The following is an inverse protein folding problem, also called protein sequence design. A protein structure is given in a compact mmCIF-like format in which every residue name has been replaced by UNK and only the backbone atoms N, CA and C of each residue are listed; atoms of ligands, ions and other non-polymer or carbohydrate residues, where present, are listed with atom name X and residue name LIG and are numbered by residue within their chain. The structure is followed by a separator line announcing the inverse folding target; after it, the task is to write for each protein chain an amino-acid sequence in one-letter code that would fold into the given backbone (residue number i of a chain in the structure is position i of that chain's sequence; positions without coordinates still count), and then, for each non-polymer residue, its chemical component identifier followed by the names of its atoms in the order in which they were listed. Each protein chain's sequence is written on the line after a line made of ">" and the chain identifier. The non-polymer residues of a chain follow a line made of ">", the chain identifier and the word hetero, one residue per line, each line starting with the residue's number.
data_IF_248370748763
#
_entry.id   IF_248370748763
#
_cell.length_a   1.000
_cell.length_b   1.000
_cell.length_c   1.000
_cell.angle_alpha   90.00
_cell.angle_beta   90.00
_cell.angle_gamma   90.00
#
_symmetry.space_group_name_H-M   'P 1'
#
loop_
_entity.id
_entity.type
_entity.pdbx_description
1 polymer ?
#
# COMPACT_ATOMS: atom_id res chain seq x y z
N UNK A 1 19.27 16.60 -4.28
CA UNK A 1 20.44 15.96 -4.09
C UNK A 1 20.64 13.79 -4.64
N UNK A 2 20.00 13.81 -4.85
CA UNK A 2 19.68 12.05 -5.12
C UNK A 2 20.07 11.42 -6.43
N UNK A 3 19.64 12.46 -7.26
CA UNK A 3 19.82 12.20 -8.55
C UNK A 3 21.44 12.34 -8.97
N UNK A 4 21.73 13.40 -8.21
CA UNK A 4 23.87 13.59 -8.88
C UNK A 4 24.59 12.51 -8.24
N UNK A 5 24.02 11.41 -6.84
CA UNK A 5 24.70 9.91 -6.97
C UNK A 5 23.76 8.98 -7.50
N UNK A 6 23.10 9.50 -8.33
CA UNK A 6 22.46 7.99 -8.65
C UNK A 6 21.37 6.46 -7.84
N UNK A 7 20.87 7.85 -6.82
CA UNK A 7 20.00 6.74 -5.81
C UNK A 7 19.11 7.65 -5.85
N UNK A 8 18.22 6.08 -5.28
CA UNK A 8 16.55 6.26 -5.23
C UNK A 8 16.68 7.04 -3.67
N UNK A 9 15.42 7.11 -3.23
CA UNK A 9 14.22 7.25 -1.81
C UNK A 9 13.29 6.51 -2.20
N UNK A 10 12.71 5.51 -1.80
CA UNK A 10 11.46 4.77 -1.53
C UNK A 10 10.85 5.30 -0.36
N UNK A 11 9.49 5.50 -0.27
CA UNK A 11 8.96 5.63 0.55
C UNK A 11 7.37 4.67 0.97
N UNK A 12 7.32 4.67 1.69
CA UNK A 12 6.47 3.39 1.93
C UNK A 12 5.54 2.99 3.60
N UNK A 13 4.32 4.08 3.11
CA UNK A 13 3.54 3.96 4.80
C UNK A 13 2.03 4.15 4.51
N UNK A 14 1.36 3.77 5.25
CA UNK A 14 -0.06 3.47 5.49
C UNK A 14 -0.67 4.20 6.07
N UNK A 15 -0.12 6.19 5.89
CA UNK A 15 -0.85 7.23 6.78
C UNK A 15 -0.34 8.32 5.40
N UNK A 16 -1.08 8.51 3.78
CA UNK A 16 -1.31 9.35 3.10
C UNK A 16 -1.41 11.02 3.65
N UNK A 17 -2.42 10.90 5.30
CA UNK A 17 -2.56 12.24 5.77
C UNK A 17 -1.29 12.90 6.15
N UNK A 18 -0.76 12.61 7.29
CA UNK A 18 0.42 12.91 7.24
C UNK A 18 1.98 12.93 6.31
N UNK A 19 1.99 12.52 5.37
CA UNK A 19 3.03 11.78 3.92
C UNK A 19 1.98 13.56 3.35
N UNK A 20 1.06 13.60 3.39
CA UNK A 20 0.52 14.88 2.48
C UNK A 20 0.67 16.66 2.93
N UNK A 21 0.98 16.24 4.53
CA UNK A 21 1.57 17.55 5.44
C UNK A 21 3.18 17.72 4.87
N UNK A 22 3.51 16.98 4.55
CA UNK A 22 5.23 16.98 4.07
C UNK A 22 5.37 18.11 3.19
N UNK A 23 4.58 19.12 2.42
CA UNK A 23 5.02 20.11 1.06
C UNK A 23 6.36 19.91 0.27
N UNK A 24 7.57 19.97 0.95
CA UNK A 24 8.74 20.05 0.58
C UNK A 24 9.43 18.60 0.15
N UNK A 25 8.35 17.33 0.68
CA UNK A 25 9.54 16.23 0.28
C UNK A 25 8.24 15.71 -0.99
N UNK A 26 6.83 16.58 -0.86
CA UNK A 26 5.88 15.88 -1.85
C UNK A 26 5.70 16.21 -3.32
N UNK A 27 6.44 17.70 -3.59
CA UNK A 27 7.11 18.49 -4.37
C UNK A 27 8.34 17.71 -5.12
N UNK A 28 9.16 17.02 -4.68
CA UNK A 28 10.25 16.40 -4.98
C UNK A 28 9.89 14.42 -5.74
N UNK A 29 8.18 14.27 -4.82
CA UNK A 29 8.26 12.82 -5.39
C UNK A 29 8.06 12.79 -6.48
N UNK A 30 8.87 11.79 -7.49
CA UNK A 30 8.90 11.40 -8.88
C UNK A 30 7.50 10.54 -9.33
N UNK A 31 6.95 9.59 -8.60
CA UNK A 31 6.44 8.54 -8.94
C UNK A 31 5.76 8.73 -7.54
N UNK A 32 4.58 8.00 -7.77
CA UNK A 32 3.64 7.81 -6.89
C UNK A 32 2.65 6.25 -7.00
N UNK A 33 2.51 5.27 -6.00
CA UNK A 33 1.35 4.32 -6.43
C UNK A 33 0.61 4.20 -4.88
N UNK A 34 -0.53 4.39 -5.15
CA UNK A 34 -1.68 4.52 -4.28
C UNK A 34 -2.49 3.24 -4.62
N UNK A 35 -2.61 2.46 -3.40
CA UNK A 35 -3.09 1.52 -3.00
C UNK A 35 -4.74 1.64 -2.62
N UNK A 36 -5.18 0.38 -2.50
CA UNK A 36 -6.50 0.39 -1.60
C UNK A 36 -6.88 1.08 -0.17
N UNK A 37 -7.82 1.75 0.02
CA UNK A 37 -8.35 2.55 1.19
C UNK A 37 -9.32 2.54 1.60
N UNK A 38 -9.28 2.69 2.80
CA UNK A 38 -11.10 2.01 3.24
C UNK A 38 -12.06 3.76 3.42
N UNK A 39 -11.09 4.28 4.28
CA UNK A 39 -12.10 5.69 4.98
C UNK A 39 -11.45 6.97 4.01
N UNK A 40 -12.70 7.32 3.93
CA UNK A 40 -12.61 8.79 3.05
C UNK A 40 -11.90 9.71 3.33
N UNK A 41 -11.23 10.33 4.26
CA UNK A 41 -10.40 10.99 4.69
C UNK A 41 -9.01 10.60 4.29
N UNK A 42 -8.53 9.37 4.44
CA UNK A 42 -7.36 8.95 3.71
C UNK A 42 -7.30 8.84 1.91
N UNK A 43 -8.67 7.98 1.60
CA UNK A 43 -8.81 8.26 0.19
C UNK A 43 -8.66 9.78 -0.49
N UNK A 44 -9.18 10.36 0.52
CA UNK A 44 -8.96 12.31 -0.10
C UNK A 44 -7.72 12.81 -0.24
N UNK A 45 -7.36 12.13 0.81
CA UNK A 45 -5.73 12.02 1.02
C UNK A 45 -4.73 12.10 -0.24
N UNK A 46 -5.46 10.27 -0.44
CA UNK A 46 -4.10 9.99 -1.43
C UNK A 46 -4.65 10.19 -3.14
N UNK A 47 -5.83 10.64 -3.05
CA UNK A 47 -6.40 11.37 -4.38
C UNK A 47 -5.83 12.54 -4.63
N UNK A 48 -5.68 13.48 -3.66
CA UNK A 48 -4.69 15.17 -3.79
C UNK A 48 -2.99 14.35 -3.99
N UNK A 49 -2.65 13.47 -3.48
CA UNK A 49 -0.97 12.81 -3.47
C UNK A 49 -1.10 12.67 -5.59
N UNK A 50 -2.24 12.03 -5.71
CA UNK A 50 -2.08 11.41 -6.94
C UNK A 50 -2.43 12.22 -8.13
N UNK A 51 -2.48 13.43 -7.92
CA UNK A 51 -2.89 14.36 -8.50
C UNK A 51 -4.87 14.37 -9.57
N UNK A 52 -5.33 13.09 -8.83
CA UNK A 52 -7.06 13.10 -8.74
C UNK A 52 -7.89 14.04 -8.12
N UNK A 53 -9.05 13.97 -8.78
CA UNK A 53 -9.87 15.09 -8.44
C UNK A 53 -10.39 14.28 -6.50
N UNK A 54 -10.55 15.44 -5.78
CA UNK A 54 -11.04 14.78 -4.52
C UNK A 54 -12.44 14.87 -4.97
N UNK A 55 -13.48 13.72 -4.36
CA UNK A 55 -14.63 13.36 -4.60
C UNK A 55 -15.17 12.26 -4.45
N UNK A 56 -16.58 11.58 -4.30
CA UNK A 56 -16.68 10.18 -4.33
C UNK A 56 -16.30 9.27 -5.45
N UNK A 57 -16.56 9.80 -6.68
CA UNK A 57 -15.54 9.23 -7.69
C UNK A 57 -14.71 8.66 -7.50
N UNK A 58 -13.62 9.37 -7.10
CA UNK A 58 -12.16 8.82 -7.02
C UNK A 58 -12.15 8.07 -6.14
N UNK A 59 -12.94 8.48 -4.15
CA UNK A 59 -12.94 7.43 -3.56
C UNK A 59 -13.37 6.29 -3.74
N UNK A 60 -14.54 6.30 -4.57
CA UNK A 60 -15.46 5.13 -5.33
C UNK A 60 -13.73 4.02 -5.93
N UNK A 61 -12.96 4.76 -6.58
CA UNK A 61 -11.99 4.15 -7.56
C UNK A 61 -11.00 3.76 -6.77
N UNK A 62 -10.47 4.26 -5.50
CA UNK A 62 -9.75 4.20 -4.95
C UNK A 62 -10.35 2.96 -3.69
N UNK A 63 -11.57 2.86 -3.23
CA UNK A 63 -11.78 1.49 -2.93
C UNK A 63 -11.74 0.32 -3.79
N UNK A 64 -12.28 0.65 -4.85
CA UNK A 64 -12.26 -0.85 -5.81
C UNK A 64 -11.10 -1.57 -6.44
N UNK A 65 -10.12 -0.71 -6.34
CA UNK A 65 -8.86 -1.19 -7.15
C UNK A 65 -8.38 -2.32 -6.30
N UNK A 66 -8.39 -2.25 -4.75
CA UNK A 66 -7.55 -3.53 -3.92
C UNK A 66 -8.89 -5.00 -3.98
N UNK A 67 -9.90 -4.69 -4.96
CA UNK A 67 -11.29 -5.95 -4.91
C UNK A 67 -11.15 -6.47 -6.20
N UNK A 68 -11.35 -7.82 -6.65
CA UNK A 68 -11.11 -8.68 -7.64
C UNK A 68 -12.28 -8.49 -7.89
N UNK A 69 -13.21 -9.42 -9.11
CA UNK A 69 -14.55 -9.42 -9.56
C UNK A 69 -15.29 -10.86 -8.67
N UNK A 70 -14.47 -11.50 -8.19
CA UNK A 70 -14.79 -12.50 -7.28
C UNK A 70 -15.04 -11.73 -5.73
N UNK A 71 -14.88 -10.80 -5.67
CA UNK A 71 -14.73 -9.65 -4.72
C UNK A 71 -13.85 -10.24 -3.36
N UNK A 72 -12.39 -11.49 -3.85
CA UNK A 72 -11.49 -11.38 -3.11
C UNK A 72 -10.61 -10.31 -3.01
N UNK A 73 -9.49 -10.11 -1.95
CA UNK A 73 -8.39 -8.89 -2.17
C UNK A 73 -7.70 -8.98 -3.52
N UNK A 74 -7.51 -8.39 -4.32
CA UNK A 74 -6.55 -7.92 -5.46
C UNK A 74 -5.29 -6.96 -5.32
N UNK A 75 -4.09 -8.09 -5.08
CA UNK A 75 -3.16 -7.69 -4.00
C UNK A 75 -2.32 -6.93 -5.37
N UNK A 76 -1.24 -6.43 -5.43
CA UNK A 76 -0.34 -5.37 -6.25
C UNK A 76 -1.25 -4.05 -7.13
N UNK A 77 -2.80 -4.25 -7.16
CA UNK A 77 -3.58 -3.33 -8.25
C UNK A 77 -3.50 -1.84 -7.35
N UNK A 78 -2.66 -1.25 -8.36
CA UNK A 78 -2.34 0.44 -7.76
C UNK A 78 -2.75 1.48 -8.43
N UNK A 79 -3.13 2.96 -8.05
CA UNK A 79 -2.87 3.79 -9.30
C UNK A 79 -1.56 4.16 -9.11
N UNK A 80 -0.70 4.83 -10.40
CA UNK A 80 0.33 5.39 -10.23
C UNK A 80 0.19 6.30 -10.49
N UNK A 81 0.71 7.35 -10.32
CA UNK A 81 1.16 8.94 -10.42
C UNK A 81 2.43 9.06 -10.92
N UNK A 82 2.93 9.19 -12.71
CA UNK A 82 4.38 9.52 -12.44
C UNK A 82 4.93 10.70 -12.87
N UNK A 83 5.83 10.87 -13.38
CA UNK A 83 6.91 12.84 -13.16
C UNK A 83 6.03 13.67 -14.17
N UNK A 84 5.44 12.84 -14.88
CA UNK A 84 4.73 14.23 -15.70
C UNK A 84 3.48 14.45 -14.99
N UNK A 85 2.77 13.84 -13.78
CA UNK A 85 1.71 13.94 -13.64
C UNK A 85 0.36 13.65 -14.09
N UNK A 86 0.84 12.49 -14.67
CA UNK A 86 -0.10 11.84 -15.76
C UNK A 86 -0.64 9.85 -14.32
N UNK A 87 -1.55 10.02 -14.49
CA UNK A 87 -2.43 8.64 -13.48
C UNK A 87 -2.64 7.81 -14.28
N UNK A 88 -2.42 6.58 -13.92
CA UNK A 88 -3.20 5.10 -14.57
C UNK A 88 -2.82 3.96 -13.38
N UNK A 89 -3.96 3.03 -14.00
CA UNK A 89 -3.73 1.96 -13.10
C UNK A 89 -2.72 0.92 -13.88
N UNK A 90 -2.07 0.21 -12.12
CA UNK A 90 -0.80 -0.40 -12.47
C UNK A 90 -1.38 -1.84 -11.99
N UNK A 91 -0.61 -2.93 -12.30
CA UNK A 91 -0.69 -4.53 -11.35
C UNK A 91 0.77 -5.02 -11.63
N UNK A 92 1.20 -4.52 -10.23
CA UNK A 92 2.35 -5.51 -9.53
C UNK A 92 2.31 -6.96 -9.70
N UNK A 93 3.01 -7.56 -10.17
CA UNK A 93 2.83 -9.43 -10.42
C UNK A 93 3.45 -9.60 -9.22
N UNK A 94 3.23 -10.92 -8.61
CA UNK A 94 3.89 -11.52 -7.65
C UNK A 94 5.00 -12.73 -8.45
N UNK A 95 6.54 -12.42 -8.42
CA UNK A 95 7.32 -13.11 -9.02
C UNK A 95 7.03 -14.75 -8.68
N UNK A 96 6.36 -15.02 -7.65
CA UNK A 96 6.69 -16.57 -7.04
C UNK A 96 5.62 -16.39 -5.87
N UNK A 97 5.10 -17.75 -5.74
CA UNK A 97 3.90 -17.87 -4.33
C UNK A 97 5.02 -18.08 -3.19
N UNK A 98 6.28 -18.50 -3.36
CA UNK A 98 7.27 -18.46 -2.72
C UNK A 98 7.87 -17.25 -2.38
N UNK A 99 8.07 -16.97 -2.73
CA UNK A 99 8.68 -15.22 -2.78
C UNK A 99 7.25 -14.31 -1.32
N UNK A 100 6.12 -14.53 -2.05
CA UNK A 100 4.76 -14.13 -1.02
C UNK A 100 4.92 -14.70 0.14
N UNK A 101 4.91 -15.54 0.38
CA UNK A 101 5.26 -16.81 1.62
C UNK A 101 6.26 -16.18 2.38
N UNK A 102 7.16 -16.16 1.91
CA UNK A 102 8.67 -15.06 3.02
C UNK A 102 8.53 -14.04 3.17
N UNK A 103 7.39 -12.88 2.44
CA UNK A 103 7.26 -11.55 2.97
C UNK A 103 6.05 -11.88 3.91
N UNK A 104 5.59 -12.86 4.17
CA UNK A 104 4.45 -13.01 4.75
C UNK A 104 4.11 -12.13 5.99
N UNK A 105 4.27 -10.80 6.33
CA UNK A 105 4.02 -10.04 7.91
C UNK A 105 2.87 -11.11 8.97
N UNK A 106 2.20 -11.78 8.17
CA UNK A 106 0.82 -12.41 9.44
C UNK A 106 1.70 -12.76 10.36
N UNK A 107 1.37 -12.70 11.89
CA UNK A 107 2.13 -13.11 12.68
C UNK A 107 2.21 -14.85 12.79
N UNK A 108 3.29 -15.68 12.79
CA UNK A 108 2.61 -16.83 12.71
C UNK A 108 2.55 -17.39 14.49
N UNK A 109 1.39 -17.63 14.67
CA UNK A 109 1.07 -18.58 15.67
C UNK A 109 1.27 -19.42 16.09
N UNK A 110 2.30 -19.87 17.23
CA UNK A 110 2.86 -20.85 17.33
C UNK A 110 1.80 -21.73 18.27
N UNK A 111 1.27 -22.57 17.38
CA UNK A 111 0.06 -23.21 18.30
C UNK A 111 0.71 -24.10 19.19
N UNK A 112 1.66 -23.96 19.83
CA UNK A 112 2.63 -24.23 20.95
C UNK A 112 1.08 -24.04 21.96
N UNK A 113 0.12 -24.98 21.90
CA UNK A 113 -1.20 -24.89 22.62
C UNK A 113 -0.35 -25.51 24.16
N UNK A 114 -0.20 -25.07 25.14
CA UNK A 114 -0.07 -25.97 26.35
C UNK A 114 -0.69 -26.86 26.03
N UNK A 115 -0.02 -28.25 26.31
CA UNK A 115 -0.86 -29.28 26.48
C UNK A 115 -1.29 -29.27 28.20
N UNK A 116 -2.27 -28.94 28.81
CA UNK A 116 -3.03 -28.90 30.08
C UNK A 116 -2.85 -30.29 30.23
N UNK A 117 -2.62 -31.22 30.04
CA UNK A 117 -2.69 -32.85 30.53
C UNK A 117 -1.59 -33.10 30.72
N UNK A 118 -0.56 -32.15 30.76
CA UNK A 118 0.90 -32.44 31.59
C UNK A 118 1.02 -32.07 33.13
N UNK A 119 0.76 -33.41 33.67
CA UNK A 119 1.09 -33.33 35.36
C UNK A 119 2.47 -33.04 35.71
N UNK A 120 2.56 -31.81 36.73
CA UNK A 120 3.79 -31.39 36.98
C UNK A 120 4.42 -32.51 37.49
N UNK A 121 5.87 -32.72 37.15
CA UNK A 121 6.51 -33.43 37.25
C UNK A 121 7.41 -32.39 38.78
N UNK A 122 7.30 -33.47 40.10
CA UNK A 122 7.67 -32.91 41.68
C UNK A 122 9.15 -33.78 41.30
#
# INVERSE_FOLDING_TARGET
>A
MGRALQTALVIDTQDPESLAKLTGLIEQITTMFGFQLTTSEQQDALAALLDLPVGEHTRALIQAIGVGFDQEIRHGHAIMRDRRFQSATVQFDVPSAELLELLSTTPKVDNGGADLTKEPQG
#
